data_IF_541640290890
#
_entry.id   IF_541640290890
#
_cell.length_a   1.000
_cell.length_b   1.000
_cell.length_c   1.000
_cell.angle_alpha   90.00
_cell.angle_beta   90.00
_cell.angle_gamma   90.00
#
_symmetry.space_group_name_H-M   'P 1'
#
loop_
_entity.id
_entity.type
_entity.pdbx_description
1 polymer ?
#
# COMPACT_ATOMS: atom_id res chain seq x y z
N UNK A 1 1.20 -10.45 1.66
CA UNK A 1 -0.50 -10.78 1.88
C UNK A 1 -0.78 -9.26 1.69
N UNK A 2 -2.39 -9.00 1.92
CA UNK A 2 -2.97 -7.77 1.68
C UNK A 2 -3.67 -7.46 2.85
N UNK A 3 -4.25 -5.93 2.65
CA UNK A 3 -4.92 -5.38 3.39
C UNK A 3 -6.46 -5.75 3.32
N UNK A 4 -7.00 -6.41 2.48
CA UNK A 4 -8.20 -7.21 2.13
C UNK A 4 -8.65 -7.96 2.86
N UNK A 5 -7.97 -8.77 3.77
CA UNK A 5 -8.02 -9.79 4.51
C UNK A 5 -9.08 -9.20 5.87
N UNK A 6 -9.04 -7.59 5.79
CA UNK A 6 -9.79 -6.79 6.61
C UNK A 6 -11.41 -6.02 6.16
N UNK A 7 -12.68 -6.51 6.60
CA UNK A 7 -13.81 -5.69 6.15
C UNK A 7 -13.72 -3.91 5.89
N UNK A 8 -12.56 -3.60 6.74
CA UNK A 8 -12.73 -2.00 6.48
C UNK A 8 -13.24 -1.43 7.79
N UNK A 9 -14.23 -2.04 8.39
CA UNK A 9 -14.68 -1.20 9.28
C UNK A 9 -14.31 -0.66 10.38
N UNK A 10 -13.36 -1.15 11.03
CA UNK A 10 -12.18 -0.69 12.14
C UNK A 10 -12.10 1.33 11.76
N UNK A 11 -12.35 1.63 12.99
CA UNK A 11 -11.64 3.09 12.85
C UNK A 11 -9.90 3.05 13.25
N UNK A 12 -9.16 3.41 12.62
CA UNK A 12 -7.76 4.01 12.69
C UNK A 12 -7.02 2.32 11.97
N UNK A 13 -5.72 2.12 12.37
CA UNK A 13 -4.91 1.61 11.52
C UNK A 13 -5.37 -0.25 12.13
N UNK A 14 -5.51 -1.48 11.51
CA UNK A 14 -5.59 -2.77 11.92
C UNK A 14 -3.94 -3.13 12.39
N UNK A 15 -4.07 -3.74 13.60
CA UNK A 15 -2.91 -4.89 13.79
C UNK A 15 -2.99 -5.91 13.27
N UNK A 16 -1.69 -6.71 13.74
CA UNK A 16 -1.69 -7.64 12.90
C UNK A 16 -2.60 -8.91 13.98
N UNK A 17 -3.40 -8.77 15.06
CA UNK A 17 -3.85 -9.17 16.08
C UNK A 17 -5.62 -9.04 15.97
N UNK A 18 -5.69 -7.96 15.39
CA UNK A 18 -7.13 -8.06 15.01
C UNK A 18 -8.15 -9.42 13.98
N UNK A 19 -8.79 -9.45 14.17
CA UNK A 19 -9.65 -10.74 13.63
C UNK A 19 -9.46 -10.01 11.83
N UNK A 20 -9.72 -11.07 10.97
CA UNK A 20 -9.38 -10.74 9.84
C UNK A 20 -11.26 -11.29 9.51
N UNK A 21 -11.70 -10.35 8.40
CA UNK A 21 -12.78 -10.70 8.01
C UNK A 21 -13.08 -9.98 6.72
N UNK A 22 -12.60 -11.06 5.48
CA UNK A 22 -12.35 -10.69 3.93
C UNK A 22 -13.71 -10.57 3.03
N UNK A 23 -13.94 -9.38 2.29
CA UNK A 23 -15.07 -9.11 2.18
C UNK A 23 -15.45 -9.73 0.38
N UNK A 24 -14.31 -9.94 -0.25
CA UNK A 24 -13.95 -10.14 -1.17
C UNK A 24 -12.90 -11.74 -2.33
N UNK A 25 -13.40 -12.46 -2.50
CA UNK A 25 -12.60 -14.03 -3.02
C UNK A 25 -11.17 -13.60 -2.69
N UNK A 26 -10.36 -12.27 -3.64
CA UNK A 26 -9.60 -12.15 -3.19
C UNK A 26 -8.96 -12.08 -1.84
N UNK A 27 -9.10 -11.66 -0.81
CA UNK A 27 -9.06 -11.07 0.57
C UNK A 27 -9.15 -12.75 0.99
N UNK A 28 -10.16 -13.65 0.81
CA UNK A 28 -10.47 -14.64 1.50
C UNK A 28 -9.27 -15.79 1.07
N UNK A 29 -8.99 -15.98 -0.63
CA UNK A 29 -7.88 -16.51 -0.90
C UNK A 29 -6.51 -16.17 -0.68
N UNK A 30 -5.73 -15.18 0.14
CA UNK A 30 -4.58 -14.52 0.77
C UNK A 30 -4.87 -14.84 2.12
N UNK A 31 -5.75 -15.05 2.43
CA UNK A 31 -6.07 -15.59 4.52
C UNK A 31 -5.60 -16.56 4.09
N UNK A 32 -6.57 -17.71 3.19
CA UNK A 32 -6.21 -19.08 3.32
C UNK A 32 -4.60 -19.36 2.68
N UNK A 33 -4.59 -18.49 2.12
CA UNK A 33 -2.84 -18.82 2.34
C UNK A 33 -1.50 -18.48 3.07
N UNK A 34 -2.09 -16.92 4.10
CA UNK A 34 -1.68 -17.14 5.41
C UNK A 34 -1.97 -18.28 6.25
N UNK A 35 -3.20 -18.72 6.52
CA UNK A 35 -3.37 -19.99 6.99
C UNK A 35 -2.70 -20.97 6.91
N UNK A 36 -2.73 -21.44 5.82
CA UNK A 36 -1.58 -23.08 5.10
C UNK A 36 -0.30 -22.41 5.32
N UNK A 37 0.41 -21.70 5.49
CA UNK A 37 1.85 -21.16 6.03
C UNK A 37 2.00 -21.58 7.30
N UNK A 38 1.05 -20.89 8.49
CA UNK A 38 0.70 -21.21 9.67
C UNK A 38 0.89 -22.85 10.32
N UNK A 39 -0.22 -23.44 9.14
CA UNK A 39 -0.40 -24.92 9.71
C UNK A 39 0.84 -25.79 9.34
N UNK A 40 1.48 -24.86 7.90
CA UNK A 40 2.30 -25.82 7.65
C UNK A 40 3.69 -25.89 8.98
N UNK A 41 4.07 -25.12 9.67
CA UNK A 41 5.33 -24.97 11.07
C UNK A 41 6.13 -24.13 10.31
N UNK A 42 6.17 -23.85 8.90
CA UNK A 42 7.53 -23.39 8.29
C UNK A 42 7.88 -21.69 8.85
N UNK A 43 8.91 -21.91 8.85
CA UNK A 43 9.51 -20.62 9.55
C UNK A 43 9.40 -19.45 8.09
N UNK A 44 8.68 -18.63 8.43
CA UNK A 44 8.29 -17.72 7.66
C UNK A 44 8.14 -16.07 7.90
N UNK A 45 8.01 -15.10 6.72
CA UNK A 45 7.63 -13.73 7.09
C UNK A 45 6.57 -13.43 5.99
N UNK A 46 5.42 -12.69 6.41
CA UNK A 46 4.45 -12.84 6.17
C UNK A 46 3.99 -11.16 5.68
N UNK A 47 4.18 -10.37 4.89
CA UNK A 47 3.94 -8.97 4.53
C UNK A 47 2.26 -8.34 4.40
N UNK A 48 1.32 -8.36 5.08
CA UNK A 48 0.62 -7.68 4.56
C UNK A 48 0.62 -5.98 4.11
N UNK A 49 0.48 -5.84 3.21
CA UNK A 49 0.45 -4.90 2.50
C UNK A 49 -0.92 -4.16 1.83
N UNK A 50 -0.48 -2.92 1.43
CA UNK A 50 -1.98 -1.93 0.59
C UNK A 50 -1.13 -0.95 -0.15
N UNK A 51 -2.22 -1.00 -1.29
CA UNK A 51 -1.95 0.23 -2.50
C UNK A 51 -0.92 0.18 -2.75
N UNK A 52 -0.11 -0.75 -3.20
CA UNK A 52 0.96 -1.12 -3.96
C UNK A 52 0.83 -0.65 -5.51
N UNK A 53 2.55 0.17 -5.80
CA UNK A 53 2.22 1.03 -6.96
C UNK A 53 3.65 1.18 -6.90
N UNK A 54 4.72 1.94 -8.60
CA UNK A 54 5.52 1.66 -9.20
C UNK A 54 6.04 2.23 -10.20
N UNK A 55 7.00 2.41 -10.63
CA UNK A 55 7.32 2.65 -11.93
C UNK A 55 7.07 1.44 -12.92
N UNK A 56 7.26 0.21 -12.71
CA UNK A 56 6.51 -0.71 -13.59
C UNK A 56 5.42 -1.29 -13.73
N UNK A 57 4.65 -2.07 -14.49
CA UNK A 57 3.48 -2.28 -14.44
C UNK A 57 2.12 -1.52 -14.14
N UNK A 58 1.25 -1.81 -14.68
CA UNK A 58 -0.08 -1.23 -14.38
C UNK A 58 -0.28 -1.12 -12.74
N UNK A 59 -1.12 -0.10 -12.50
CA UNK A 59 -0.99 0.88 -10.87
C UNK A 59 -1.85 1.84 -10.82
N UNK A 60 -2.40 2.43 -9.71
CA UNK A 60 -3.29 3.64 -9.88
C UNK A 60 -2.66 4.97 -10.52
N UNK A 61 -1.41 5.14 -10.02
CA UNK A 61 -0.26 6.20 -10.61
C UNK A 61 -0.69 6.67 -11.81
N UNK A 62 -0.26 5.05 -12.79
CA UNK A 62 0.17 5.87 -13.85
C UNK A 62 -1.42 5.71 -14.61
N UNK A 63 -2.69 4.94 -13.98
CA UNK A 63 -3.83 5.46 -14.44
C UNK A 63 -4.15 6.77 -14.56
N UNK A 64 -3.79 7.04 -13.16
CA UNK A 64 -4.54 8.44 -13.32
C UNK A 64 -3.19 9.56 -14.39
N UNK A 65 -1.95 9.30 -13.97
CA UNK A 65 -1.07 10.18 -15.23
C UNK A 65 -1.69 9.95 -16.69
N UNK A 66 -2.23 8.95 -16.91
CA UNK A 66 -2.55 9.00 -18.06
C UNK A 66 -4.03 9.13 -18.21
N UNK A 67 -5.07 9.03 -17.71
CA UNK A 67 -6.36 9.90 -17.74
C UNK A 67 -5.85 11.46 -17.51
N UNK A 68 -5.13 11.69 -16.91
CA UNK A 68 -5.05 13.52 -16.74
C UNK A 68 -4.69 13.90 -18.04
N UNK A 69 -3.51 13.24 -19.04
CA UNK A 69 -3.58 13.78 -20.45
C UNK A 69 -4.47 13.43 -21.14
N UNK A 70 -5.70 12.77 -20.86
CA UNK A 70 -6.48 12.34 -21.53
C UNK A 70 -7.65 13.34 -21.47
N UNK A 71 -8.61 13.62 -20.04
CA UNK A 71 -9.53 13.91 -19.99
C UNK A 71 -9.57 15.38 -18.99
N UNK A 72 -10.43 16.48 -18.83
CA UNK A 72 -10.23 17.49 -18.46
C UNK A 72 -11.02 17.38 -17.12
N UNK A 73 -11.77 16.62 -16.67
CA UNK A 73 -11.77 16.19 -15.10
C UNK A 73 -12.01 14.68 -15.40
N UNK A 74 -11.80 14.10 -13.90
CA UNK A 74 -11.85 13.04 -13.40
C UNK A 74 -12.76 13.39 -11.78
N UNK A 75 -13.48 11.70 -11.72
CA UNK A 75 -14.24 11.21 -10.55
C UNK A 75 -13.49 10.56 -9.78
N UNK A 76 -13.11 10.88 -8.60
CA UNK A 76 -12.00 9.57 -7.73
C UNK A 76 -12.34 9.64 -6.09
N UNK A 77 -12.59 7.95 -6.22
CA UNK A 77 -14.06 7.96 -4.12
C UNK A 77 -12.48 8.54 -3.72
N UNK A 78 -13.29 9.60 -2.25
CA UNK A 78 -12.93 10.35 -1.34
C UNK A 78 -13.31 9.86 -0.20
N UNK A 79 -13.62 8.63 0.27
CA UNK A 79 -14.10 7.79 1.75
C UNK A 79 -13.78 6.48 1.92
N UNK A 80 -12.61 6.10 1.19
CA UNK A 80 -11.66 4.99 1.03
C UNK A 80 -10.45 5.62 1.24
N UNK A 81 -9.92 4.80 2.44
CA UNK A 81 -8.29 5.57 3.29
C UNK A 81 -7.43 4.38 3.46
N UNK A 82 -6.22 4.56 3.01
CA UNK A 82 -5.11 3.77 3.08
C UNK A 82 -3.65 4.53 2.81
N UNK A 83 -2.73 3.80 2.42
CA UNK A 83 -1.45 4.29 2.44
C UNK A 83 -0.64 3.47 1.22
N UNK A 84 -0.73 4.67 -0.06
CA UNK A 84 0.37 3.87 -0.83
C UNK A 84 1.29 3.77 -1.08
N UNK A 85 1.75 2.40 -1.04
CA UNK A 85 3.03 1.90 -0.80
C UNK A 85 3.92 1.41 -2.07
N UNK A 86 4.84 2.04 -2.34
CA UNK A 86 5.97 1.96 -3.60
C UNK A 86 6.20 0.52 -3.14
N UNK A 87 6.81 -0.32 -4.27
CA UNK A 87 7.05 -1.95 -4.71
C UNK A 87 8.76 -1.40 -3.91
N UNK A 88 9.49 -0.32 -4.09
CA UNK A 88 11.04 0.03 -3.57
C UNK A 88 10.90 0.13 -2.47
N UNK A 89 9.90 0.68 -1.60
CA UNK A 89 9.86 0.85 -0.06
C UNK A 89 9.70 -0.87 0.49
N UNK A 90 8.75 -1.83 -0.55
CA UNK A 90 8.52 -3.32 -0.08
C UNK A 90 9.79 -3.54 0.22
N UNK A 91 10.74 -3.83 -1.30
CA UNK A 91 12.18 -4.58 -1.93
C UNK A 91 12.94 -3.77 -0.72
N UNK A 92 13.01 -2.82 0.00
CA UNK A 92 14.05 -2.14 0.67
C UNK A 92 14.24 -2.63 2.33
N UNK A 93 13.03 -2.50 2.44
CA UNK A 93 12.68 -2.93 3.73
C UNK A 93 12.61 -4.82 4.01
N UNK A 94 12.01 -5.32 2.83
CA UNK A 94 12.55 -6.94 2.59
C UNK A 94 14.09 -7.70 2.86
N UNK A 95 14.95 -6.66 2.13
CA UNK A 95 16.07 -6.80 2.30
C UNK A 95 17.15 -6.68 3.63
N UNK A 96 16.26 -5.48 4.09
CA UNK A 96 17.13 -5.06 5.67
C UNK A 96 16.67 -6.11 6.67
N UNK A 97 15.18 -6.77 6.21
CA UNK A 97 14.87 -7.71 7.52
C UNK A 97 15.62 -8.98 6.71
N UNK A 98 16.09 -9.47 6.04
CA UNK A 98 16.66 -10.52 5.43
C UNK A 98 18.62 -10.61 5.91
N UNK A 99 18.70 -9.30 5.68
CA UNK A 99 20.08 -8.95 6.08
C UNK A 99 20.23 -8.92 7.98
N UNK A 100 19.07 -8.64 8.57
CA UNK A 100 19.15 -9.16 9.74
C UNK A 100 18.72 -10.74 10.02
N UNK A 101 18.66 -11.63 9.19
CA UNK A 101 18.20 -13.18 9.44
C UNK A 101 19.98 -13.18 9.42
N UNK A 102 20.05 -13.04 8.00
CA UNK A 102 21.84 -13.48 8.05
C UNK A 102 22.30 -13.43 8.88
N UNK A 103 22.57 -12.16 9.69
CA UNK A 103 23.16 -11.80 11.09
C UNK A 103 23.18 -12.94 12.12
N UNK A 104 21.73 -13.00 12.15
CA UNK A 104 21.04 -13.94 13.41
C UNK A 104 21.58 -15.30 13.15
N UNK A 105 21.50 -15.65 12.10
CA UNK A 105 22.37 -17.11 11.89
C UNK A 105 23.44 -17.05 12.13
N UNK A 106 24.38 -15.98 11.61
CA UNK A 106 25.61 -16.02 12.39
C UNK A 106 26.22 -15.83 13.87
N UNK A 107 25.04 -15.22 14.49
CA UNK A 107 25.22 -14.89 16.19
C UNK A 107 24.78 -16.33 16.79
N UNK A 108 25.02 -16.83 17.59
CA UNK A 108 24.99 -17.89 17.96
C UNK A 108 23.47 -18.07 19.43
N UNK A 109 23.19 -17.16 19.23
CA UNK A 109 22.38 -17.00 21.00
C UNK A 109 20.74 -16.31 20.62
N UNK A 110 20.38 -15.39 19.16
CA UNK A 110 19.12 -15.45 19.08
C UNK A 110 18.28 -16.22 17.84
N UNK A 111 16.66 -16.35 18.10
CA UNK A 111 15.91 -16.53 17.61
C UNK A 111 15.42 -15.35 16.66
N UNK A 112 15.00 -15.54 15.28
CA UNK A 112 14.65 -14.94 14.43
C UNK A 112 13.38 -14.49 14.60
N UNK A 113 13.12 -13.44 14.58
CA UNK A 113 11.45 -13.36 15.13
C UNK A 113 10.65 -13.04 13.49
N UNK A 114 10.11 -14.57 13.35
CA UNK A 114 9.46 -14.82 11.91
C UNK A 114 8.25 -14.55 12.62
N UNK A 115 7.29 -14.24 11.39
CA UNK A 115 5.93 -14.48 11.56
C UNK A 115 5.40 -13.35 10.71
N UNK A 116 3.62 -13.02 10.99
CA UNK A 116 3.03 -12.19 10.36
C UNK A 116 2.96 -10.75 10.84
N UNK A 117 3.34 -9.68 9.71
CA UNK A 117 3.82 -8.25 9.93
C UNK A 117 2.95 -7.22 8.68
N UNK A 118 2.82 -6.19 9.16
CA UNK A 118 1.87 -5.20 8.51
C UNK A 118 3.45 -3.94 7.73
N UNK A 119 3.21 -4.32 6.87
CA UNK A 119 4.32 -3.14 5.76
C UNK A 119 3.69 -2.63 4.68
N UNK A 120 3.37 -1.26 5.02
CA UNK A 120 3.01 -0.16 4.00
C UNK A 120 3.47 1.33 4.62
N UNK A 121 4.13 2.36 3.64
CA UNK A 121 4.23 3.44 4.00
C UNK A 121 3.31 4.14 5.15
N UNK A 122 4.66 4.87 5.99
CA UNK A 122 3.26 5.69 6.99
C UNK A 122 2.20 6.88 6.38
N UNK A 123 1.98 7.57 7.27
CA UNK A 123 0.55 8.20 6.58
C UNK A 123 -0.72 7.41 6.28
N UNK A 124 -1.48 8.69 5.80
CA UNK A 124 -3.10 8.13 5.53
C UNK A 124 -3.29 8.88 4.37
N UNK A 125 -3.56 8.20 3.11
CA UNK A 125 -4.50 9.27 2.55
C UNK A 125 -6.06 8.63 1.71
N UNK A 126 -6.56 9.81 0.98
CA UNK A 126 -8.17 8.95 0.23
C UNK A 126 -7.10 8.58 -1.32
N UNK A 127 -8.16 7.47 -2.57
CA UNK A 127 -7.76 7.68 -3.03
C UNK A 127 -7.98 8.88 -4.02
N UNK A 128 -9.01 10.07 -3.65
CA UNK A 128 -8.77 11.18 -4.24
C UNK A 128 -7.60 11.78 -3.91
N UNK A 129 -7.25 12.33 -2.61
CA UNK A 129 -6.08 12.78 -2.05
C UNK A 129 -4.98 12.23 -3.03
N UNK A 130 -4.64 10.86 -3.32
CA UNK A 130 -3.51 10.32 -3.90
C UNK A 130 -4.00 10.58 -5.35
N UNK A 131 -4.59 10.29 -6.19
CA UNK A 131 -4.92 11.10 -7.48
C UNK A 131 -4.43 12.73 -7.54
N UNK A 132 -5.09 13.57 -6.49
CA UNK A 132 -4.53 14.90 -6.99
C UNK A 132 -2.89 14.88 -6.62
N UNK A 133 -2.55 14.34 -5.85
CA UNK A 133 -0.96 13.99 -5.44
C UNK A 133 -0.28 13.72 -6.63
N UNK A 134 -0.82 12.77 -7.56
CA UNK A 134 -0.06 12.31 -8.94
C UNK A 134 -0.07 13.78 -9.75
N UNK A 135 -1.42 14.25 -9.84
CA UNK A 135 -1.75 15.33 -10.66
C UNK A 135 -0.63 16.37 -10.48
N UNK A 136 -0.19 16.85 -9.60
CA UNK A 136 0.32 17.72 -8.94
C UNK A 136 1.43 17.42 -9.43
N UNK A 137 2.20 16.49 -8.68
CA UNK A 137 3.49 15.95 -9.32
C UNK A 137 4.26 15.91 -10.67
N UNK A 138 3.02 15.33 -11.53
CA UNK A 138 3.11 15.88 -12.92
C UNK A 138 3.16 17.14 -13.30
N UNK A 139 2.33 17.90 -13.23
CA UNK A 139 2.09 19.41 -13.15
C UNK A 139 3.49 20.14 -12.92
N UNK A 140 3.94 20.01 -11.80
CA UNK A 140 5.50 20.29 -11.39
C UNK A 140 6.35 19.97 -12.56
N UNK A 141 6.52 18.58 -12.61
CA UNK A 141 7.27 18.58 -13.95
C UNK A 141 7.08 18.72 -15.44
N UNK A 142 5.99 19.70 -15.50
CA UNK A 142 5.75 20.19 -16.56
C UNK A 142 5.58 19.19 -17.92
N UNK A 143 4.79 18.30 -17.16
CA UNK A 143 4.05 17.45 -18.11
C UNK A 143 2.84 17.69 -18.73
N UNK A 144 2.60 17.55 -19.99
CA UNK A 144 1.32 18.54 -20.81
C UNK A 144 -0.37 17.39 -20.58
N UNK A 145 -0.78 17.91 -19.68
CA UNK A 145 -1.70 17.38 -18.71
C UNK A 145 -3.23 18.39 -19.22
N UNK A 146 -4.09 17.56 -19.44
CA UNK A 146 -5.70 18.08 -19.72
C UNK A 146 -6.48 18.66 -18.69
N UNK A 147 -5.71 18.48 -18.04
CA UNK A 147 -6.47 18.66 -16.39
C UNK A 147 -5.39 19.00 -15.03
N UNK A 148 -5.94 19.79 -14.18
CA UNK A 148 -5.04 20.34 -12.83
C UNK A 148 -5.48 19.36 -11.90
N UNK A 149 -4.77 19.36 -10.78
CA UNK A 149 -5.26 19.06 -9.30
C UNK A 149 -6.55 19.06 -8.81
N UNK A 150 -7.07 20.26 -9.08
CA UNK A 150 -8.29 20.76 -8.73
C UNK A 150 -9.24 20.42 -9.51
N UNK A 151 -9.19 19.70 -10.40
CA UNK A 151 -10.37 19.13 -11.58
C UNK A 151 -10.61 17.86 -11.30
N UNK A 152 -9.78 17.27 -10.23
CA UNK A 152 -10.49 15.66 -9.59
C UNK A 152 -11.06 15.90 -8.13
N UNK A 153 -12.01 15.35 -9.02
CA UNK A 153 -13.29 15.87 -8.41
C UNK A 153 -13.51 14.36 -6.89
N UNK A 154 -13.90 15.08 -5.93
CA UNK A 154 -14.26 13.78 -5.03
C UNK A 154 -15.40 13.05 -5.01
N UNK A 155 -15.61 12.00 -4.65
CA UNK A 155 -16.92 11.22 -4.72
C UNK A 155 -17.08 10.46 -3.95
N UNK A 156 -18.20 9.85 -3.82
CA UNK A 156 -18.47 8.25 -2.18
C UNK A 156 -18.52 7.25 -3.11
N UNK A 157 -17.90 6.55 -2.58
CA UNK A 157 -17.88 4.84 -3.09
C UNK A 157 -19.58 4.78 -3.28
N UNK A 158 -20.21 5.23 -2.61
CA UNK A 158 -21.77 4.86 -3.85
C UNK A 158 -21.86 5.50 -4.84
N UNK A 159 -21.10 6.02 -5.04
CA UNK A 159 -21.30 6.85 -6.46
C UNK A 159 -20.81 6.55 -7.81
N UNK A 160 -19.68 5.10 -7.38
CA UNK A 160 -18.59 4.42 -7.47
C UNK A 160 -18.78 3.17 -7.87
N UNK A 161 -20.02 2.31 -8.09
CA UNK A 161 -20.32 1.08 -7.27
C UNK A 161 -19.43 -0.12 -8.42
N UNK A 162 -18.75 -0.43 -7.54
CA UNK A 162 -17.59 -2.28 -8.21
C UNK A 162 -18.92 -3.20 -7.94
N UNK A 163 -18.55 -4.56 -8.51
CA UNK A 163 -18.52 -5.49 -8.50
C UNK A 163 -18.05 -6.17 -7.41
N UNK A 164 -16.85 -5.72 -6.63
CA UNK A 164 -16.29 -6.54 -5.66
C UNK A 164 -16.30 -5.32 -4.60
N UNK A 165 -16.84 -5.39 -3.74
CA UNK A 165 -16.20 -4.41 -2.46
C UNK A 165 -15.16 -3.92 -2.18
N UNK A 166 -14.96 -2.87 -1.83
CA UNK A 166 -13.28 -2.37 -1.60
C UNK A 166 -13.89 -1.73 0.24
N UNK A 167 -13.00 -2.06 1.05
CA UNK A 167 -12.44 -1.59 2.47
C UNK A 167 -12.53 -0.71 2.33
N UNK A 168 -13.55 0.87 3.37
CA UNK A 168 -13.74 1.72 3.67
C UNK A 168 -12.19 2.51 4.52
N UNK A 169 -11.41 1.55 5.10
CA UNK A 169 -10.45 1.60 5.84
C UNK A 169 -9.32 0.73 4.98
N UNK A 170 -8.60 0.67 4.74
CA UNK A 170 -7.34 -0.33 4.75
C UNK A 170 -6.24 0.07 5.30
N UNK A 171 -6.13 1.20 6.16
CA UNK A 171 -4.65 1.74 7.06
C UNK A 171 -4.89 0.39 8.01
N UNK A 172 -3.52 0.02 7.75
CA UNK A 172 -2.15 -1.09 8.63
C UNK A 172 -1.56 -0.43 9.44
N UNK A 173 -2.06 -1.17 11.01
CA UNK A 173 -0.85 -0.27 11.83
C UNK A 173 0.51 -1.59 11.56
N UNK A 174 1.66 -0.50 11.61
CA UNK A 174 3.03 -0.92 11.11
C UNK A 174 4.25 -1.05 12.84
N UNK A 175 3.35 -0.84 13.82
CA UNK A 175 4.32 -0.86 14.99
C UNK A 175 4.92 -2.01 15.37
N UNK A 176 4.48 -3.10 15.28
CA UNK A 176 5.49 -4.54 15.51
C UNK A 176 5.99 -4.50 14.56
N UNK A 177 6.16 -4.02 13.36
CA UNK A 177 7.28 -4.10 11.98
C UNK A 177 8.23 -3.23 12.50
N UNK A 178 8.08 -2.58 12.90
CA UNK A 178 9.05 -0.99 13.50
C UNK A 178 10.14 -1.22 14.50
N UNK A 179 8.98 -1.79 15.52
CA UNK A 179 9.45 -2.26 16.53
C UNK A 179 10.47 -3.22 16.39
N UNK A 180 10.21 -4.81 15.84
CA UNK A 180 10.60 -5.77 15.60
C UNK A 180 11.92 -5.73 15.36
N UNK A 181 11.79 -4.77 14.15
CA UNK A 181 13.05 -4.68 12.96
C UNK A 181 14.16 -3.37 13.45
N UNK A 182 13.31 -2.16 13.69
CA UNK A 182 14.31 -1.10 14.82
C UNK A 182 14.51 -0.44 12.76
N UNK A 183 12.92 -0.36 12.30
CA UNK A 183 12.57 0.47 10.83
C UNK A 183 12.17 1.76 11.12
N UNK A 184 12.25 2.60 10.40
CA UNK A 184 11.85 3.67 10.04
C UNK A 184 10.71 3.81 8.75
N UNK A 185 9.66 3.88 8.34
CA UNK A 185 8.55 3.89 7.49
C UNK A 185 8.60 5.08 7.11
N UNK A 186 9.58 5.77 5.90
CA UNK A 186 8.69 7.24 4.68
C UNK A 186 7.55 6.88 4.86
N UNK A 187 6.91 7.99 4.72
CA UNK A 187 5.64 8.76 4.40
C UNK A 187 5.28 8.17 2.97
N UNK A 188 4.44 7.96 2.61
CA UNK A 188 3.69 7.38 1.29
C UNK A 188 3.98 8.98 0.16
N UNK A 189 4.10 9.87 0.29
CA UNK A 189 4.38 11.14 -0.57
C UNK A 189 6.12 11.09 -1.28
N UNK A 190 6.51 10.44 -0.09
CA UNK A 190 8.41 10.26 -0.57
C UNK A 190 8.40 9.07 -1.16
N UNK A 191 7.50 7.88 -0.95
CA UNK A 191 7.44 6.77 -2.06
C UNK A 191 7.12 7.44 -3.27
N UNK A 192 5.95 8.11 -3.60
CA UNK A 192 5.10 8.86 -4.76
C UNK A 192 6.25 9.85 -5.26
N UNK A 193 6.97 10.81 -4.91
CA UNK A 193 7.73 11.20 -5.49
C UNK A 193 9.02 10.65 -5.94
N UNK A 194 9.45 9.43 -5.29
CA UNK A 194 10.19 9.11 -6.52
C UNK A 194 10.07 7.82 -7.06
N UNK A 195 8.58 7.51 -7.15
CA UNK A 195 8.61 7.00 -8.50
C UNK A 195 7.63 8.07 -9.62
N UNK A 196 7.11 8.93 -9.17
CA UNK A 196 7.08 9.92 -10.19
C UNK A 196 8.47 10.84 -10.93
N UNK A 197 9.35 10.46 -10.29
CA UNK A 197 10.55 10.71 -10.85
C UNK A 197 10.90 9.94 -12.23
N UNK A 198 10.75 8.65 -11.82
CA UNK A 198 11.28 7.98 -12.76
C UNK A 198 10.43 7.96 -14.05
N UNK A 199 8.83 8.04 -13.65
CA UNK A 199 7.79 7.97 -14.47
C UNK A 199 8.01 9.41 -15.40
N UNK A 200 8.43 10.50 -14.89
CA UNK A 200 8.66 11.91 -15.59
C UNK A 200 10.03 11.84 -16.45
N UNK A 201 10.99 11.22 -15.88
CA UNK A 201 12.48 11.50 -16.77
C UNK A 201 12.51 10.44 -17.47
N UNK A 202 11.60 9.99 -17.60
CA UNK A 202 11.46 8.94 -18.81
C UNK A 202 10.77 9.08 -19.99
#
# INVERSE_FOLDING_TARGET
STDYVFDGSKDGGYTEDDAPNPQSVYGKTKLAGEAALITSGARHLTFRTSWVFGAHGANFAKTMLRLAAERRSLKVVADQFGAPTSAALIADVTAQVLGQYIQSRRATSAEFPYGLYHLVAAGRTSWHEYARAVVQAAHLANKPLKLGPDDVQAITTAEYPLPAPRPANSCLDTTRLRETFGLCLPDWRQGLDHVMTQLLTS
#
